data_IF_164984166125
#
_entry.id   IF_164984166125
#
_cell.length_a   1.000
_cell.length_b   1.000
_cell.length_c   1.000
_cell.angle_alpha   90.00
_cell.angle_beta   90.00
_cell.angle_gamma   90.00
#
_symmetry.space_group_name_H-M   'P 1'
#
loop_
_entity.id
_entity.type
_entity.pdbx_description
1 polymer ?
#
# COMPACT_ATOMS: atom_id res chain seq x y z
N UNK A 1 -6.38 -2.21 13.16
CA UNK A 1 -6.75 -0.66 13.55
C UNK A 1 -6.77 -0.20 11.93
N UNK A 2 -5.71 -0.62 11.04
CA UNK A 2 -5.71 0.38 9.68
C UNK A 2 -6.85 0.52 9.26
N UNK A 3 -7.99 -0.56 8.77
CA UNK A 3 -9.19 -0.53 7.84
C UNK A 3 -10.37 0.73 8.92
N UNK A 4 -10.13 0.84 10.22
CA UNK A 4 -11.10 1.64 10.88
C UNK A 4 -10.20 2.91 10.81
N UNK A 5 -9.24 3.20 10.70
CA UNK A 5 -8.60 4.35 11.12
C UNK A 5 -8.63 4.96 9.35
N UNK A 6 -8.89 4.18 8.07
CA UNK A 6 -8.54 4.78 6.74
C UNK A 6 -10.94 5.00 7.07
N UNK A 7 -11.40 4.32 7.58
CA UNK A 7 -12.86 4.44 7.54
C UNK A 7 -13.05 6.10 8.44
N UNK A 8 -12.75 6.01 9.50
CA UNK A 8 -12.87 6.65 10.04
C UNK A 8 -12.22 8.66 9.42
N UNK A 9 -11.44 8.26 8.86
CA UNK A 9 -10.61 9.29 8.07
C UNK A 9 -11.30 9.55 6.60
N UNK A 10 -12.27 8.99 6.52
CA UNK A 10 -13.42 9.03 5.11
C UNK A 10 -13.02 8.48 4.26
N UNK A 11 -11.87 8.01 3.92
CA UNK A 11 -11.23 7.37 2.93
C UNK A 11 -11.75 7.06 1.55
N UNK A 12 -12.47 5.81 2.26
CA UNK A 12 -13.48 5.20 1.22
C UNK A 12 -14.05 5.76 0.54
N UNK A 13 -15.21 6.76 1.18
CA UNK A 13 -16.01 7.76 0.98
C UNK A 13 -15.82 8.47 0.00
N UNK A 14 -14.62 9.44 0.29
CA UNK A 14 -13.98 10.21 -0.84
C UNK A 14 -13.17 9.61 -2.20
N UNK A 15 -12.73 8.68 -2.14
CA UNK A 15 -12.21 8.03 -3.63
C UNK A 15 -13.85 7.91 -4.09
N UNK A 16 -14.95 7.13 -3.87
CA UNK A 16 -16.12 7.04 -4.21
C UNK A 16 -16.54 8.32 -4.50
N UNK A 17 -16.71 9.32 -3.66
CA UNK A 17 -17.35 10.59 -4.34
C UNK A 17 -16.72 11.41 -5.08
N UNK A 18 -15.54 11.30 -5.46
CA UNK A 18 -14.79 11.76 -6.16
C UNK A 18 -14.33 11.13 -7.44
N UNK A 19 -14.93 9.97 -7.78
CA UNK A 19 -15.74 9.21 -9.07
C UNK A 19 -13.53 8.93 -9.57
N UNK A 20 -12.66 8.18 -7.95
CA UNK A 20 -11.48 7.97 -8.33
C UNK A 20 -11.06 6.48 -8.66
N UNK A 21 -10.26 6.07 -9.56
CA UNK A 21 -10.22 4.54 -9.50
C UNK A 21 -8.81 4.77 -9.41
N UNK A 22 -8.06 4.48 -8.67
CA UNK A 22 -6.46 3.42 -7.77
C UNK A 22 -5.80 2.14 -8.70
N UNK A 23 -5.19 2.40 -8.77
CA UNK A 23 -3.73 1.27 -9.02
C UNK A 23 -2.59 1.03 -8.43
N UNK A 24 -2.15 -0.07 -8.16
CA UNK A 24 -1.03 0.07 -7.25
C UNK A 24 -0.23 -0.91 -8.61
N UNK A 25 1.13 -0.49 -8.58
CA UNK A 25 1.99 -1.32 -9.83
C UNK A 25 3.62 -1.46 -8.42
N UNK A 26 3.76 -2.87 -8.01
CA UNK A 26 4.37 -2.86 -7.39
C UNK A 26 5.88 -3.58 -8.32
N UNK A 27 6.71 -3.07 -8.19
CA UNK A 27 8.19 -2.49 -8.65
C UNK A 27 8.77 -4.11 -8.14
N UNK A 28 9.57 -3.81 -6.64
CA UNK A 28 9.61 -4.74 -6.01
C UNK A 28 9.45 -4.67 -4.62
N UNK A 29 9.80 -6.54 -3.85
CA UNK A 29 9.62 -6.05 -2.63
C UNK A 29 10.85 -6.89 -1.90
N UNK A 30 11.73 -6.08 -0.80
CA UNK A 30 13.23 -6.68 -0.45
C UNK A 30 12.51 -6.68 1.15
N UNK A 31 12.63 -8.65 0.98
CA UNK A 31 12.71 -8.98 2.55
C UNK A 31 14.10 -8.89 3.13
N UNK A 32 14.06 -8.46 4.28
CA UNK A 32 15.04 -8.78 5.60
C UNK A 32 14.89 -9.88 6.55
N UNK A 33 15.24 -11.13 6.37
CA UNK A 33 15.04 -12.71 7.46
C UNK A 33 16.19 -12.23 8.47
N UNK A 34 17.32 -11.65 8.51
CA UNK A 34 18.63 -11.82 8.95
C UNK A 34 17.20 -11.34 10.86
N UNK A 35 16.93 -10.80 11.07
CA UNK A 35 16.74 -10.51 12.48
C UNK A 35 14.82 -10.45 12.46
N UNK A 36 14.70 -11.00 13.36
CA UNK A 36 13.04 -11.07 13.73
C UNK A 36 12.54 -9.98 14.71
N UNK A 37 11.26 -9.06 14.61
CA UNK A 37 10.34 -9.80 13.29
C UNK A 37 10.73 -9.07 12.17
N UNK A 38 10.96 -9.47 11.19
CA UNK A 38 11.36 -9.59 9.81
C UNK A 38 10.65 -8.08 9.30
N UNK A 39 11.49 -7.26 8.46
CA UNK A 39 11.46 -6.27 7.75
C UNK A 39 10.90 -6.49 6.47
N UNK A 40 9.85 -6.15 5.79
CA UNK A 40 9.66 -5.96 4.46
C UNK A 40 9.28 -4.48 3.63
N UNK A 41 10.07 -3.94 2.67
CA UNK A 41 9.67 -3.07 1.80
C UNK A 41 9.58 -2.70 1.07
N UNK A 42 7.94 -2.26 0.11
CA UNK A 42 7.95 -2.55 -1.18
C UNK A 42 7.88 -1.29 -1.57
N UNK A 43 8.34 -1.08 -3.06
CA UNK A 43 8.66 -0.05 -3.97
C UNK A 43 7.38 -0.29 -5.22
N UNK A 44 6.71 0.52 -5.34
CA UNK A 44 5.44 0.74 -6.33
C UNK A 44 5.14 2.41 -6.55
N UNK A 45 4.50 2.14 -7.76
CA UNK A 45 3.69 3.16 -8.05
C UNK A 45 2.58 3.07 -7.80
N UNK A 46 2.13 3.96 -8.09
CA UNK A 46 -0.25 4.81 -7.54
C UNK A 46 0.22 5.17 -8.53
N UNK A 47 -1.03 4.76 -9.41
CA UNK A 47 -1.93 5.88 -10.33
C UNK A 47 -2.95 5.67 -9.99
N UNK A 48 -3.64 7.32 -10.07
CA UNK A 48 -4.78 8.42 -10.02
C UNK A 48 -5.51 8.57 -10.79
N UNK A 49 -6.58 7.69 -11.25
CA UNK A 49 -7.42 7.64 -12.46
C UNK A 49 -8.56 8.36 -12.14
N UNK A 50 -8.71 10.08 -12.74
CA UNK A 50 -9.72 10.83 -12.71
C UNK A 50 -10.50 10.70 -14.44
N UNK A 51 -11.69 11.48 -14.07
CA UNK A 51 -12.36 11.90 -15.10
C UNK A 51 -11.20 12.98 -15.61
N UNK A 52 -10.69 13.88 -15.40
CA UNK A 52 -10.05 15.27 -16.08
C UNK A 52 -8.92 14.67 -16.44
N UNK A 53 -7.79 13.92 -15.11
CA UNK A 53 -6.66 13.55 -14.87
C UNK A 53 -5.67 12.04 -14.69
N UNK A 54 -4.79 11.83 -15.07
CA UNK A 54 -4.34 10.77 -14.24
C UNK A 54 -2.90 11.12 -13.41
N UNK A 55 -2.90 11.22 -12.34
CA UNK A 55 -1.58 11.33 -11.57
C UNK A 55 -0.54 10.13 -11.26
N UNK A 56 0.47 10.13 -11.27
CA UNK A 56 1.50 8.73 -10.87
C UNK A 56 1.88 9.15 -10.15
N UNK A 57 2.23 8.48 -8.79
CA UNK A 57 2.75 9.27 -7.61
C UNK A 57 4.05 8.00 -7.28
N UNK A 58 5.32 7.74 -6.92
CA UNK A 58 5.74 6.98 -5.88
C UNK A 58 5.08 6.34 -4.64
N UNK A 59 5.38 5.61 -4.54
CA UNK A 59 5.08 4.95 -3.22
C UNK A 59 6.00 3.87 -2.53
N UNK A 60 6.83 3.85 -1.51
CA UNK A 60 7.29 3.42 -0.71
C UNK A 60 6.43 3.12 0.54
N UNK A 61 6.64 1.28 1.12
CA UNK A 61 5.65 1.12 1.88
C UNK A 61 6.64 0.16 3.02
N UNK A 62 6.73 0.31 4.27
CA UNK A 62 7.76 -0.42 5.10
C UNK A 62 6.63 -1.54 6.32
N UNK A 63 6.77 -2.47 6.12
CA UNK A 63 6.37 -3.28 7.36
C UNK A 63 7.02 -4.56 8.43
N UNK A 64 6.40 -4.78 9.14
CA UNK A 64 7.05 -5.98 10.19
C UNK A 64 6.15 -7.63 9.79
N UNK A 65 7.27 -8.68 9.47
CA UNK A 65 6.39 -9.35 9.12
C UNK A 65 6.69 -10.61 10.27
N UNK A 66 5.51 -11.14 11.16
CA UNK A 66 5.82 -12.12 12.30
C UNK A 66 5.28 -13.37 11.51
N UNK A 67 6.01 -14.11 11.88
CA UNK A 67 5.52 -15.97 12.34
C UNK A 67 4.17 -15.79 12.39
N UNK A 68 3.10 -16.79 11.74
CA UNK A 68 2.20 -17.18 12.02
C UNK A 68 1.63 -18.44 11.47
N UNK A 69 0.71 -19.17 11.88
CA UNK A 69 0.27 -20.64 11.77
C UNK A 69 -0.02 -20.31 10.03
N UNK A 70 0.59 -21.40 9.21
CA UNK A 70 0.40 -21.27 8.04
C UNK A 70 -0.76 -22.35 7.78
N UNK A 71 -1.86 -22.04 7.33
CA UNK A 71 -3.43 -22.36 6.84
C UNK A 71 -3.92 -22.14 5.62
N UNK A 72 -4.96 -22.76 4.87
CA UNK A 72 -5.35 -22.20 3.67
C UNK A 72 -5.44 -20.93 3.25
N UNK A 73 -5.65 -20.40 4.03
CA UNK A 73 -5.98 -18.65 3.98
C UNK A 73 -4.80 -17.76 4.44
N UNK A 74 -3.36 -18.59 4.77
CA UNK A 74 -2.41 -17.49 5.27
C UNK A 74 -1.16 -18.76 4.98
N UNK A 75 -1.22 -19.31 3.22
CA UNK A 75 0.41 -20.30 3.11
C UNK A 75 1.45 -20.12 3.65
N UNK A 76 1.41 -18.57 3.62
CA UNK A 76 3.00 -18.05 3.73
C UNK A 76 3.29 -18.29 5.51
N UNK A 77 2.02 -17.90 6.30
CA UNK A 77 2.39 -18.09 7.93
C UNK A 77 3.21 -16.76 8.42
N UNK A 78 2.73 -15.43 7.72
CA UNK A 78 3.14 -14.61 8.22
C UNK A 78 2.07 -13.54 8.60
N UNK A 79 2.19 -12.68 9.33
CA UNK A 79 1.10 -11.88 9.72
C UNK A 79 2.04 -10.26 9.45
N UNK A 80 1.59 -9.34 8.78
CA UNK A 80 1.95 -8.17 8.55
C UNK A 80 1.58 -7.13 9.85
N UNK A 81 2.44 -6.64 10.64
CA UNK A 81 2.42 -5.70 11.54
C UNK A 81 3.29 -4.22 11.17
N UNK A 82 2.52 -3.18 11.88
CA UNK A 82 3.11 -1.81 11.93
C UNK A 82 3.52 -1.39 10.32
N UNK A 83 2.70 -1.59 9.31
CA UNK A 83 2.26 -1.11 7.56
C UNK A 83 2.58 0.47 8.23
N UNK A 84 3.32 1.20 7.30
CA UNK A 84 3.70 2.50 6.97
C UNK A 84 4.04 2.65 5.71
N UNK A 85 4.06 3.92 5.54
CA UNK A 85 3.47 4.72 4.24
C UNK A 85 4.96 5.49 4.33
N UNK A 86 6.14 4.85 3.95
CA UNK A 86 7.75 5.85 4.00
C UNK A 86 7.68 6.96 2.75
N UNK A 87 6.88 6.96 2.20
CA UNK A 87 7.30 7.85 0.54
C UNK A 87 5.57 7.74 -0.37
N UNK A 88 5.06 8.87 -0.72
CA UNK A 88 3.62 8.89 -1.33
C UNK A 88 3.93 10.18 -1.98
N UNK A 89 4.46 10.20 -2.80
CA UNK A 89 5.07 11.89 -4.03
C UNK A 89 4.21 11.58 -5.23
N UNK A 90 3.84 12.81 -5.56
CA UNK A 90 3.66 12.94 -7.21
C UNK A 90 4.80 12.71 -7.83
N UNK A 91 5.05 12.45 -8.63
CA UNK A 91 5.62 12.24 -9.96
C UNK A 91 5.73 12.84 -11.30
N UNK A 92 4.24 12.05 -11.29
CA UNK A 92 3.97 13.10 -12.80
C UNK A 92 1.95 13.48 -12.82
N UNK A 93 2.02 14.69 -12.90
CA UNK A 93 0.57 14.87 -13.79
C UNK A 93 -0.31 15.15 -14.86
N UNK A 94 -0.95 14.05 -15.87
CA UNK A 94 -1.14 14.54 -17.02
C UNK A 94 -2.66 14.60 -17.05
N UNK A 95 -3.08 15.61 -18.08
CA UNK A 95 -4.48 15.80 -18.29
C UNK A 95 -4.83 14.63 -19.24
N UNK A 96 -5.92 14.60 -19.37
CA UNK A 96 -6.68 14.19 -20.57
C UNK A 96 -6.97 15.01 -21.38
#
# INVERSE_FOLDING_TARGET
NYYQDLSEKGYFKRLISANINQYIQIDSVICNFDHYPYTARTFAKQLILRESNVTERSLITTCKLLNSVRSDNNPHGFIIENFEIIENKDIRVANR
#
